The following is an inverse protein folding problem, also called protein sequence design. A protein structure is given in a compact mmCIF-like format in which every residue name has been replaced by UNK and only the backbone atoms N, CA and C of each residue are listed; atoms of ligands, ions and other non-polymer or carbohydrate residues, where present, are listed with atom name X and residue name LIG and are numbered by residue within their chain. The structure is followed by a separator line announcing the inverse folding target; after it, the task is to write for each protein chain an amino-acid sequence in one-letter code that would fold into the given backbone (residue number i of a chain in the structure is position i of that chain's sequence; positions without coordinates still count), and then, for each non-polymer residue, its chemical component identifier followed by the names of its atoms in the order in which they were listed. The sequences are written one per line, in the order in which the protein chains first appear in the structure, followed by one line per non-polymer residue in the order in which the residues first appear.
data_IF_692135016191
#
_entry.id   IF_692135016191
#
_cell.length_a   1.000
_cell.length_b   1.000
_cell.length_c   1.000
_cell.angle_alpha   90.00
_cell.angle_beta   90.00
_cell.angle_gamma   90.00
#
_symmetry.space_group_name_H-M   'P 1'
#
loop_
_entity.id
_entity.type
_entity.pdbx_description
1 polymer ?
#
# COMPACT_ATOMS: atom_id res chain seq x y z
N UNK A 1 26.17 -3.64 -1.84
CA UNK A 1 26.04 -3.32 -2.71
C UNK A 1 24.16 -2.70 -2.73
N UNK A 2 24.23 -1.16 -3.41
CA UNK A 2 22.66 -0.63 -3.19
C UNK A 2 22.38 -0.89 -4.94
N UNK A 3 21.77 -2.26 -4.83
CA UNK A 3 20.67 -2.38 -5.53
C UNK A 3 19.49 -1.25 -5.56
N UNK A 4 19.30 -0.18 -6.37
CA UNK A 4 17.68 0.88 -5.99
C UNK A 4 16.82 -0.82 -6.23
N UNK A 5 15.44 -0.83 -5.52
CA UNK A 5 14.78 -1.59 -5.33
C UNK A 5 13.74 -0.87 -6.94
N UNK A 6 13.60 -1.44 -7.89
CA UNK A 6 13.00 -0.92 -8.83
C UNK A 6 11.88 -1.13 -8.22
N UNK A 7 10.34 -0.27 -8.32
CA UNK A 7 9.40 -0.39 -8.57
C UNK A 7 8.65 -1.61 -9.64
N UNK A 8 8.24 -2.58 -9.47
CA UNK A 8 7.85 -3.78 -10.30
C UNK A 8 6.99 -2.81 -11.50
N UNK A 9 6.97 -3.07 -12.49
CA UNK A 9 6.47 -2.87 -13.61
C UNK A 9 4.83 -2.60 -13.75
N UNK A 10 4.02 -3.78 -12.57
CA UNK A 10 2.89 -4.03 -12.70
C UNK A 10 2.67 -3.46 -11.62
N UNK A 11 3.38 -2.44 -10.80
CA UNK A 11 2.60 -2.10 -9.20
C UNK A 11 1.65 -0.81 -10.17
N UNK A 12 0.52 -0.44 -9.28
CA UNK A 12 -0.36 0.56 -10.53
C UNK A 12 -0.17 2.08 -9.45
N UNK A 13 0.42 1.97 -7.98
CA UNK A 13 0.64 2.88 -7.38
C UNK A 13 1.80 3.59 -7.47
N UNK A 14 1.98 5.17 -7.68
CA UNK A 14 2.94 5.62 -7.51
C UNK A 14 4.45 5.25 -6.87
N UNK A 15 5.77 5.45 -7.28
CA UNK A 15 6.60 5.19 -6.43
C UNK A 15 7.03 6.29 -5.05
N UNK A 16 6.32 7.34 -5.40
CA UNK A 16 6.22 8.06 -4.09
C UNK A 16 5.44 7.64 -2.74
N UNK A 17 4.25 6.91 -3.32
CA UNK A 17 3.03 6.68 -3.06
C UNK A 17 3.61 4.87 -1.94
N UNK A 18 3.99 4.49 -2.83
CA UNK A 18 4.67 2.94 -2.30
C UNK A 18 5.67 3.36 -1.08
N UNK A 19 6.76 3.97 -1.34
CA UNK A 19 7.38 4.93 -0.53
C UNK A 19 7.28 5.46 1.03
N UNK A 20 6.00 6.50 0.99
CA UNK A 20 5.40 6.58 2.08
C UNK A 20 4.37 5.94 2.87
N UNK A 21 3.83 4.43 1.91
CA UNK A 21 2.77 3.68 2.67
C UNK A 21 4.24 2.62 3.71
N UNK A 22 5.11 2.26 2.94
CA UNK A 22 6.80 1.78 3.59
C UNK A 22 6.78 2.38 4.66
N UNK A 23 7.12 3.58 4.84
CA UNK A 23 7.86 4.09 6.10
C UNK A 23 6.53 4.38 7.14
N UNK A 24 5.62 4.75 6.78
CA UNK A 24 4.65 5.37 7.77
C UNK A 24 3.71 3.47 8.28
N UNK A 25 4.01 2.87 7.76
CA UNK A 25 3.42 1.44 8.49
C UNK A 25 5.06 0.92 9.36
N UNK A 26 5.99 0.88 8.83
CA UNK A 26 7.45 0.96 9.32
C UNK A 26 6.97 2.08 10.93
N UNK A 27 7.11 3.10 10.72
CA UNK A 27 6.55 3.68 11.70
C UNK A 27 5.42 3.04 13.17
N UNK A 28 4.30 2.68 12.53
CA UNK A 28 3.46 2.02 12.90
C UNK A 28 3.96 0.51 14.27
N UNK A 29 5.02 -0.11 12.75
CA UNK A 29 5.63 -1.43 13.58
C UNK A 29 6.51 -0.98 14.49
N UNK A 30 7.52 -0.02 14.38
CA UNK A 30 8.13 0.34 15.86
C UNK A 30 7.28 1.18 16.95
N UNK A 31 6.28 1.69 16.86
CA UNK A 31 5.27 2.25 17.73
C UNK A 31 4.60 0.49 18.59
N UNK A 32 4.44 -0.48 17.90
CA UNK A 32 4.28 -2.11 18.07
C UNK A 32 2.42 -2.14 18.73
N UNK A 33 2.03 -1.28 18.18
CA UNK A 33 0.57 -1.89 18.59
C UNK A 33 -0.58 -2.52 17.69
N UNK A 34 -0.21 -2.51 16.30
CA UNK A 34 -1.09 -3.71 15.76
C UNK A 34 -0.07 -4.10 14.66
N UNK A 35 -0.63 -5.84 14.80
CA UNK A 35 0.13 -6.32 13.54
C UNK A 35 -0.08 -6.01 11.95
N UNK A 36 -1.20 -5.47 11.62
CA UNK A 36 -1.56 -4.87 10.76
C UNK A 36 -0.37 -4.45 9.85
N UNK A 37 0.50 -3.22 10.46
CA UNK A 37 1.56 -2.50 9.97
C UNK A 37 2.65 -3.57 9.51
N UNK A 38 3.01 -4.99 10.19
CA UNK A 38 3.93 -5.87 9.76
C UNK A 38 4.15 -6.71 8.31
N UNK A 39 2.56 -6.77 8.17
CA UNK A 39 2.22 -7.39 6.77
C UNK A 39 2.61 -6.31 5.59
N UNK A 40 2.02 -4.91 5.85
CA UNK A 40 2.41 -4.06 4.71
C UNK A 40 3.82 -3.78 4.87
N UNK A 41 4.61 -3.70 6.13
CA UNK A 41 6.26 -3.95 5.69
C UNK A 41 6.61 -4.97 5.00
N UNK A 42 6.25 -6.39 5.20
CA UNK A 42 6.50 -7.57 4.78
C UNK A 42 6.44 -7.26 3.00
N UNK A 43 4.98 -7.07 2.87
CA UNK A 43 4.78 -7.36 1.46
C UNK A 43 5.75 -6.38 0.31
N UNK A 44 5.86 -5.20 1.14
CA UNK A 44 6.95 -4.04 0.37
C UNK A 44 8.37 -4.60 0.46
N UNK A 45 8.82 -5.19 1.43
CA UNK A 45 10.30 -5.72 1.07
C UNK A 45 10.27 -6.62 0.20
N UNK A 46 9.23 -7.77 0.48
CA UNK A 46 9.29 -9.15 -0.27
C UNK A 46 9.21 -8.56 -1.99
N UNK A 47 8.11 -7.40 -2.33
CA UNK A 47 8.13 -6.88 -3.71
C UNK A 47 9.23 -6.25 -4.25
N UNK A 48 10.07 -5.37 -3.80
CA UNK A 48 11.45 -5.01 -3.67
C UNK A 48 12.46 -5.83 -3.58
N UNK A 49 12.37 -7.30 -3.27
CA UNK A 49 13.36 -8.50 -3.54
C UNK A 49 14.44 -8.25 -2.32
N UNK A 50 13.83 -7.89 -1.09
CA UNK A 50 14.42 -7.71 -0.02
C UNK A 50 14.35 -8.85 1.03
N UNK A 51 13.02 -9.40 0.59
CA UNK A 51 12.63 -10.81 1.85
C UNK A 51 12.24 -11.53 0.94
N UNK A 52 11.82 -12.65 0.99
CA UNK A 52 11.39 -13.55 0.86
C UNK A 52 9.38 -13.54 0.86
N UNK A 53 8.49 -14.42 0.30
CA UNK A 53 7.28 -14.28 0.34
C UNK A 53 6.64 -14.11 1.88
N UNK A 54 6.03 -13.33 2.60
CA UNK A 54 6.02 -13.16 3.71
C UNK A 54 4.71 -14.28 4.16
N UNK A 55 3.61 -15.10 3.26
CA UNK A 55 3.04 -16.02 3.26
C UNK A 55 3.32 -16.90 3.08
N UNK A 56 4.27 -17.36 2.28
CA UNK A 56 4.38 -18.52 1.68
C UNK A 56 5.96 -18.47 1.60
N UNK A 57 6.84 -18.05 2.05
CA UNK A 57 8.61 -18.43 2.12
C UNK A 57 9.01 -18.35 0.19
N UNK A 58 8.43 -17.67 -0.12
CA UNK A 58 8.92 -17.67 -1.77
C UNK A 58 9.66 -16.84 -2.19
N UNK A 59 11.09 -17.31 -2.87
CA UNK A 59 12.36 -16.46 -3.09
C UNK A 59 12.31 -16.53 -4.31
N UNK A 60 11.35 -16.78 -5.42
CA UNK A 60 11.30 -16.11 -6.56
C UNK A 60 11.78 -14.60 -6.74
N UNK A 61 12.40 -13.85 -7.51
CA UNK A 61 12.77 -12.80 -8.22
C UNK A 61 12.98 -13.07 -9.39
N UNK A 62 12.66 -11.26 -10.00
CA UNK A 62 11.79 -10.30 -9.46
C UNK A 62 9.98 -10.72 -9.17
N UNK A 63 9.33 -10.59 -8.33
CA UNK A 63 8.16 -10.61 -7.87
C UNK A 63 7.53 -9.90 -9.13
N UNK A 64 6.61 -11.31 -9.99
CA UNK A 64 5.64 -10.89 -11.01
C UNK A 64 4.59 -10.81 -10.56
N UNK A 65 3.36 -9.86 -11.36
CA UNK A 65 1.81 -9.90 -10.71
C UNK A 65 1.18 -11.09 -10.66
N UNK A 66 1.85 -12.63 -11.57
CA UNK A 66 1.34 -13.45 -11.43
C UNK A 66 1.91 -13.84 -9.73
N UNK A 67 2.97 -13.93 -9.06
CA UNK A 67 3.58 -14.11 -7.65
C UNK A 67 2.57 -13.15 -6.73
N UNK A 68 2.26 -12.10 -6.81
CA UNK A 68 1.59 -11.06 -6.22
C UNK A 68 0.37 -11.63 -5.72
N UNK A 69 -0.27 -12.25 -7.12
CA UNK A 69 -1.75 -12.47 -7.20
C UNK A 69 -1.56 -13.79 -6.09
N UNK A 70 -0.93 -14.95 -5.81
CA UNK A 70 -0.91 -15.84 -5.42
C UNK A 70 -0.77 -15.45 -3.97
N UNK A 71 0.29 -14.77 -3.73
CA UNK A 71 0.80 -14.34 -2.42
C UNK A 71 -0.52 -13.65 -1.70
N UNK A 72 -1.39 -13.25 -2.50
CA UNK A 72 -2.54 -12.20 -1.92
C UNK A 72 -3.46 -13.40 -1.77
N UNK A 73 -3.68 -14.42 -2.51
CA UNK A 73 -4.73 -15.59 -2.26
C UNK A 73 -4.50 -16.53 -0.85
N UNK A 74 -3.28 -16.65 -0.99
CA UNK A 74 -2.47 -17.06 0.26
C UNK A 74 -3.24 -16.81 1.26
N UNK A 75 -2.65 -14.95 1.40
CA UNK A 75 -3.16 -14.28 2.65
C UNK A 75 -4.65 -14.21 2.71
N UNK A 76 -5.47 -14.13 1.62
CA UNK A 76 -6.79 -14.82 1.67
C UNK A 76 -7.60 -15.44 2.60
N UNK A 77 -6.59 -16.82 2.01
CA UNK A 77 -6.76 -18.41 2.86
C UNK A 77 -6.81 -17.84 4.46
N UNK A 78 -5.61 -17.05 5.04
CA UNK A 78 -5.47 -17.24 6.45
C UNK A 78 -6.82 -15.95 7.19
N UNK A 79 -7.01 -14.96 5.94
CA UNK A 79 -8.04 -13.97 7.19
C UNK A 79 -9.32 -14.55 6.43
N UNK A 80 -9.75 -15.38 6.16
CA UNK A 80 -11.22 -16.02 6.04
C UNK A 80 -11.10 -17.85 5.69
N UNK A 81 -10.64 -18.36 7.32
CA UNK A 81 -10.64 -19.83 6.88
C UNK A 81 -11.93 -20.35 6.76
N UNK A 82 -13.23 -19.74 6.85
CA UNK A 82 -14.41 -20.16 7.05
C UNK A 82 -14.96 -20.29 5.55
N UNK A 83 -14.28 -19.71 4.88
CA UNK A 83 -14.12 -19.36 3.14
C UNK A 83 -13.11 -19.26 2.29
N UNK A 84 -13.00 -20.66 2.25
CA UNK A 84 -11.51 -21.14 1.82
C UNK A 84 -11.96 -20.83 -0.02
N UNK A 85 -11.14 -19.97 -0.07
CA UNK A 85 -10.62 -19.63 -1.60
C UNK A 85 -10.23 -20.55 -2.30
N UNK A 86 -10.58 -21.07 -3.40
CA UNK A 86 -9.71 -22.18 -4.08
C UNK A 86 -8.59 -21.91 -4.93
N UNK A 87 -7.39 -21.56 -3.65
CA UNK A 87 -6.09 -21.11 -3.86
C UNK A 87 -5.43 -21.77 -4.48
N UNK A 88 -5.60 -22.98 -4.67
CA UNK A 88 -4.81 -24.09 -5.62
C UNK A 88 -5.35 -24.00 -6.98
N UNK A 89 -6.03 -24.09 -7.72
CA UNK A 89 -6.83 -24.20 -8.84
C UNK A 89 -6.63 -22.65 -9.24
N UNK A 90 -6.97 -21.50 -8.51
CA UNK A 90 -6.36 -20.16 -8.90
C UNK A 90 -4.77 -19.98 -9.52
N UNK A 91 -4.13 -20.74 -8.53
CA UNK A 91 -2.81 -20.44 -8.64
C UNK A 91 -2.25 -21.36 -9.47
N UNK A 92 -2.45 -22.24 -9.97
CA UNK A 92 -2.41 -23.35 -10.95
C UNK A 92 -2.82 -22.31 -12.42
N UNK A 93 -4.10 -22.14 -12.00
CA UNK A 93 -4.54 -20.80 -13.32
C UNK A 93 -3.56 -19.58 -13.74
N UNK A 94 -2.49 -19.32 -13.12
CA UNK A 94 -1.55 -18.45 -13.58
C UNK A 94 -0.20 -18.90 -13.40
N UNK A 95 -0.15 -20.23 -13.83
CA UNK A 95 1.51 -20.68 -14.02
C UNK A 95 2.14 -20.76 -12.89
N UNK A 96 1.69 -20.56 -11.47
CA UNK A 96 2.23 -20.67 -10.37
C UNK A 96 2.58 -21.54 -9.42
N UNK A 97 3.39 -22.22 -9.22
CA UNK A 97 3.15 -23.49 -8.21
C UNK A 97 2.58 -23.00 -6.63
N UNK A 98 1.39 -24.21 -6.19
CA UNK A 98 0.94 -23.62 -5.10
C UNK A 98 1.66 -23.64 -4.03
N UNK A 99 1.77 -22.98 -3.14
CA UNK A 99 2.68 -23.20 -1.68
C UNK A 99 1.55 -22.93 -0.98
N UNK A 100 1.44 -23.91 0.67
CA UNK A 100 0.66 -23.93 1.79
C UNK A 100 1.39 -22.49 2.34
N UNK A 101 0.47 -21.71 3.05
CA UNK A 101 0.66 -20.43 3.63
C UNK A 101 1.15 -20.90 5.31
N UNK A 102 2.07 -20.26 5.95
CA UNK A 102 2.92 -19.93 7.09
C UNK A 102 1.94 -19.84 7.93
N UNK A 103 2.03 -20.25 8.62
CA UNK A 103 1.25 -19.93 10.39
C UNK A 103 1.43 -18.58 10.93
N UNK A 104 0.94 -17.42 9.81
CA UNK A 104 1.24 -16.16 10.06
C UNK A 104 0.22 -15.78 11.00
N UNK A 105 -0.01 -14.62 11.82
CA UNK A 105 -1.01 -13.97 12.58
C UNK A 105 -2.42 -13.38 11.70
N UNK A 106 -3.64 -13.63 11.35
CA UNK A 106 -4.71 -13.22 10.62
C UNK A 106 -4.17 -11.80 10.27
N UNK A 107 -4.14 -10.33 11.08
CA UNK A 107 -4.09 -9.21 11.22
C UNK A 107 -2.84 -8.85 10.84
N UNK A 108 -1.59 -9.70 10.50
CA UNK A 108 -0.53 -9.29 9.44
C UNK A 108 -0.44 -10.50 8.19
N UNK A 109 -1.36 -11.60 8.03
CA UNK A 109 -1.79 -11.69 6.71
C UNK A 109 -3.22 -10.76 5.88
N UNK A 110 -3.95 -9.93 7.04
CA UNK A 110 -4.44 -8.69 5.91
C UNK A 110 -3.37 -7.84 5.78
N UNK A 111 -2.64 -7.36 6.46
CA UNK A 111 -1.76 -6.23 5.99
C UNK A 111 -1.04 -6.56 4.72
N UNK A 112 -0.61 -7.79 4.59
CA UNK A 112 -0.48 -8.60 3.13
C UNK A 112 -1.22 -8.57 2.05
N UNK A 113 -2.22 -8.59 2.47
CA UNK A 113 -3.91 -8.76 1.76
C UNK A 113 -4.29 -7.40 0.90
N UNK A 114 -4.00 -6.07 1.81
CA UNK A 114 -5.08 -4.92 1.36
C UNK A 114 -3.76 -4.61 0.48
N UNK A 115 -2.16 -4.88 0.93
CA UNK A 115 -1.12 -3.80 0.58
C UNK A 115 -1.32 -4.47 -1.05
N UNK A 116 -1.11 -5.52 -1.15
CA UNK A 116 -1.10 -6.42 -2.75
C UNK A 116 -2.00 -6.16 -3.62
N UNK A 117 -3.57 -6.24 -3.10
CA UNK A 117 -4.66 -5.62 -3.56
C UNK A 117 -4.92 -4.23 -4.36
N UNK A 118 -3.90 -3.18 -3.69
CA UNK A 118 -3.73 -1.78 -3.36
C UNK A 118 -2.35 -1.86 -4.78
N UNK A 119 -1.35 -2.54 -4.49
CA UNK A 119 -0.09 -2.34 -5.89
C UNK A 119 -1.07 -3.26 -6.87
N UNK A 120 -1.84 -4.26 -7.03
CA UNK A 120 -2.33 -4.78 -8.47
C UNK A 120 -3.44 -4.09 -8.60
N UNK A 121 -3.74 -2.62 -8.21
CA UNK A 121 -5.14 -2.10 -8.58
C UNK A 121 -6.12 -2.60 -8.19
N UNK A 122 -6.55 -3.63 -7.19
CA UNK A 122 -7.73 -4.54 -7.30
C UNK A 122 -8.97 -3.31 -5.87
N UNK A 123 -7.94 -2.59 -5.58
CA UNK A 123 -8.27 -1.37 -4.69
C UNK A 123 -8.07 -0.26 -4.96
N UNK A 124 -8.61 0.94 -5.33
CA UNK A 124 -7.92 2.04 -4.79
C UNK A 124 -7.34 3.15 -3.90
N UNK A 125 -7.91 2.18 -2.81
CA UNK A 125 -7.49 3.04 -1.54
C UNK A 125 -6.12 2.11 -1.09
N UNK A 126 -5.11 2.91 -0.33
CA UNK A 126 -4.31 2.46 0.15
C UNK A 126 -4.64 1.32 2.06
N UNK A 127 -3.62 0.67 1.79
CA UNK A 127 -3.88 0.43 3.72
C UNK A 127 -3.49 1.09 4.67
N UNK A 128 -3.10 2.04 4.55
CA UNK A 128 -2.94 3.56 5.37
C UNK A 128 -3.16 4.65 4.43
N UNK A 129 -3.57 5.65 5.27
CA UNK A 129 -3.60 6.74 5.11
C UNK A 129 -2.21 7.70 4.41
N UNK A 130 -2.35 7.86 3.05
CA UNK A 130 -0.73 8.36 2.69
C UNK A 130 -1.17 10.11 2.49
N UNK A 131 -0.09 10.61 2.37
CA UNK A 131 -0.22 12.16 2.05
C UNK A 131 -0.32 11.96 0.73
N UNK A 132 -0.95 13.14 0.56
CA UNK A 132 -1.87 13.44 -1.01
C UNK A 132 -0.74 14.21 -1.77
N UNK A 133 -0.41 13.74 -2.83
CA UNK A 133 0.76 14.08 -4.39
C UNK A 133 0.48 13.79 -5.03
N UNK A 134 0.71 15.14 -6.25
CA UNK A 134 0.66 15.10 -7.45
C UNK A 134 1.37 14.28 -7.86
N UNK A 135 1.44 14.57 -9.33
CA UNK A 135 1.95 12.96 -10.35
C UNK A 135 3.57 13.05 -10.42
N UNK A 136 3.70 14.49 -10.06
CA UNK A 136 5.75 15.04 -10.23
C UNK A 136 5.80 14.27 -8.60
N UNK A 137 4.88 13.47 -7.95
CA UNK A 137 5.44 13.17 -6.39
C UNK A 137 5.39 14.27 -5.70
N UNK A 138 5.46 15.38 -5.52
CA UNK A 138 5.40 16.75 -4.84
C UNK A 138 4.06 16.72 -4.10
N UNK A 139 3.77 16.94 -2.92
CA UNK A 139 2.38 17.39 -1.80
C UNK A 139 1.88 18.38 -2.71
N UNK A 140 0.24 17.41 -2.87
CA UNK A 140 -0.92 18.39 -3.58
C UNK A 140 -0.81 19.74 -2.80
N UNK A 141 -1.16 20.43 -3.57
CA UNK A 141 -1.72 21.73 -2.62
C UNK A 141 -3.24 22.25 -2.38
N UNK A 142 -3.70 22.49 -2.15
CA UNK A 142 -5.54 22.90 -1.97
C UNK A 142 -6.09 23.28 -3.10
N UNK A 143 -5.16 23.87 -3.83
CA UNK A 143 -5.98 23.93 -5.13
C UNK A 143 -6.10 23.46 -6.22
N UNK A 144 -4.86 22.61 -6.32
CA UNK A 144 -5.03 21.26 -6.76
C UNK A 144 -5.94 20.29 -6.24
N UNK A 145 -6.18 19.93 -5.26
CA UNK A 145 -7.16 18.94 -4.72
C UNK A 145 -8.48 19.61 -4.93
N UNK A 146 -8.85 20.53 -4.98
CA UNK A 146 -10.02 21.45 -5.14
C UNK A 146 -10.18 21.00 -6.89
N UNK A 147 -9.63 21.66 -7.71
CA UNK A 147 -9.68 21.26 -9.13
C UNK A 147 -10.03 19.55 -9.26
N UNK A 148 -8.79 18.61 -8.75
CA UNK A 148 -9.35 17.32 -8.93
C UNK A 148 -10.60 16.93 -8.35
N UNK A 149 -11.34 17.25 -7.36
CA UNK A 149 -12.52 16.95 -6.88
C UNK A 149 -13.53 17.96 -7.81
N UNK A 150 -13.56 18.80 -8.44
CA UNK A 150 -14.54 19.30 -9.58
C UNK A 150 -14.21 18.68 -10.61
N UNK A 151 -13.13 18.19 -10.99
CA UNK A 151 -12.84 17.14 -12.65
C UNK A 151 -13.39 15.69 -11.62
N UNK A 152 -13.98 14.98 -11.20
CA UNK A 152 -14.67 13.75 -10.80
C UNK A 152 -15.80 14.10 -10.60
N UNK A 153 -16.42 15.06 -10.38
CA UNK A 153 -17.66 15.70 -10.26
C UNK A 153 -18.29 16.31 -11.21
N UNK A 154 -17.97 16.25 -12.69
CA UNK A 154 -18.28 17.50 -13.91
C UNK A 154 -20.04 17.92 -13.58
N UNK A 155 -20.63 17.04 -13.42
CA UNK A 155 -22.11 17.04 -13.36
C UNK A 155 -22.60 17.32 -11.97
N UNK A 156 -22.02 18.03 -11.14
CA UNK A 156 -22.16 18.74 -9.75
C UNK A 156 -22.36 19.93 -9.86
N UNK A 157 -23.12 20.88 -9.38
CA UNK A 157 -23.30 22.32 -9.71
C UNK A 157 -22.66 22.53 -8.58
N UNK A 158 -21.26 23.26 -8.46
CA UNK A 158 -20.58 23.85 -7.58
C UNK A 158 -20.41 25.27 -7.78
N UNK A 159 -21.64 25.78 -6.91
CA UNK A 159 -22.05 26.90 -5.87
C UNK A 159 -20.70 27.31 -4.98
N UNK A 160 -20.86 28.19 -4.21
CA UNK A 160 -20.17 29.21 -3.90
C UNK A 160 -19.93 28.48 -1.80
N UNK A 161 -21.13 27.37 -2.14
CA UNK A 161 -20.95 26.98 -0.45
C UNK A 161 -20.12 25.50 -0.77
N UNK A 162 -20.70 24.95 -1.78
CA UNK A 162 -20.22 23.54 -2.45
C UNK A 162 -18.41 23.87 -2.81
N UNK A 163 -17.73 24.79 -3.29
CA UNK A 163 -16.70 25.00 -3.27
C UNK A 163 -15.85 25.72 -2.21
N UNK A 164 -16.42 26.29 -0.94
CA UNK A 164 -16.11 26.21 0.12
C UNK A 164 -15.91 25.69 0.79
N UNK A 165 -16.85 24.14 1.03
CA UNK A 165 -16.83 23.17 1.59
C UNK A 165 -15.52 22.08 0.58
N UNK A 166 -15.60 22.21 -0.31
CA UNK A 166 -14.46 21.37 -0.50
C UNK A 166 -12.72 22.17 -0.81
N UNK A 167 -12.82 23.24 -0.52
CA UNK A 167 -11.41 24.38 -0.22
C UNK A 167 -11.29 23.47 1.29
N UNK A 168 -12.50 23.87 2.40
CA UNK A 168 -12.08 23.18 3.88
C UNK A 168 -11.93 21.64 3.81
N UNK A 169 -12.18 20.76 2.74
CA UNK A 169 -11.90 19.63 2.74
C UNK A 169 -10.19 19.45 2.28
N UNK A 170 -10.45 20.07 1.01
CA UNK A 170 -8.76 20.20 0.40
C UNK A 170 -7.92 20.97 1.77
N UNK A 171 -7.99 21.91 2.60
CA UNK A 171 -7.43 21.86 3.45
C UNK A 171 -7.00 21.31 4.68
N UNK A 172 -8.05 20.70 5.14
CA UNK A 172 -7.89 19.36 6.18
C UNK A 172 -6.82 18.20 5.56
N UNK A 173 -7.11 18.30 4.61
CA UNK A 173 -6.18 16.75 3.63
C UNK A 173 -4.76 17.31 3.55
N UNK A 174 -4.77 18.44 2.92
CA UNK A 174 -2.91 19.09 3.20
C UNK A 174 -2.50 19.13 4.03
N UNK A 175 -2.79 19.65 5.21
CA UNK A 175 -2.70 19.36 6.50
C UNK A 175 -2.37 18.13 7.42
N UNK A 176 -3.05 17.32 7.04
CA UNK A 176 -3.25 15.70 7.41
C UNK A 176 -1.95 15.35 6.34
N UNK A 177 -1.59 15.51 5.64
CA UNK A 177 -0.48 15.09 4.33
C UNK A 177 0.45 15.76 4.95
N UNK A 178 1.27 17.22 5.66
CA UNK A 178 2.14 17.28 6.20
C UNK A 178 2.20 16.77 7.55
N UNK A 179 1.14 16.20 8.38
CA UNK A 179 1.74 15.38 9.66
C UNK A 179 2.18 14.31 8.95
N UNK A 180 1.69 13.70 8.35
CA UNK A 180 2.05 12.18 7.49
C UNK A 180 3.49 12.52 7.15
N UNK A 181 3.88 13.45 6.05
CA UNK A 181 5.55 13.75 5.80
C UNK A 181 6.43 13.94 6.81
N UNK A 182 5.80 14.91 8.26
CA UNK A 182 6.66 14.97 9.07
C UNK A 182 7.22 13.64 9.93
N UNK A 183 6.39 13.27 10.04
CA UNK A 183 6.02 11.86 10.42
C UNK A 183 7.41 10.62 9.92
N UNK A 184 7.24 10.83 8.07
CA UNK A 184 7.87 10.04 7.79
C UNK A 184 9.82 9.82 7.89
N UNK A 185 9.72 11.83 7.70
CA UNK A 185 11.08 12.43 8.26
C UNK A 185 11.56 12.00 9.61
N UNK A 186 10.67 12.12 10.63
CA UNK A 186 11.66 11.82 11.87
C UNK A 186 12.17 9.89 12.16
N UNK A 187 10.68 9.16 11.07
CA UNK A 187 11.35 7.66 11.38
C UNK A 187 12.67 8.07 10.28
N UNK A 188 12.82 8.19 9.22
CA UNK A 188 14.20 8.09 8.49
C UNK A 188 15.32 8.80 9.11
N UNK A 189 14.92 10.12 9.50
CA UNK A 189 16.03 9.92 10.82
C UNK A 189 16.58 9.38 11.95
N UNK A 190 15.46 8.88 12.28
CA UNK A 190 15.80 7.65 13.29
C UNK A 190 16.79 6.61 12.73
N UNK A 191 15.89 6.34 11.96
CA UNK A 191 17.16 4.82 11.12
C UNK A 191 17.82 5.30 10.57
N UNK A 192 18.89 6.93 10.08
CA UNK A 192 19.66 6.99 9.75
C UNK A 192 21.00 7.09 10.80
N UNK A 193 20.14 7.23 12.02
CA UNK A 193 21.48 7.69 13.09
C UNK A 193 21.54 6.33 13.90
N UNK A 194 21.11 5.12 13.59
CA UNK A 194 21.33 4.22 14.50
C UNK A 194 22.34 3.03 13.80
#
# INVERSE_FOLDING_TARGET
MTSTPTQPPWAVPGRAEISDLHWLAYADVLEGRDPLPRGIVAALEWVRGEREGPLTGRSEQPVTAALARAEMWAAAEIVHPDAPVPTRTLVDELGVAYRRPLPIAPHAAEGVRLTLRWLLGDIDASPLDLPARCTDGNLAEVHVLVQAAMTAAPHRFWGPKERHAARAEAQATVERSRRLLDRIAEIQAQVTSA
#
